data_IF_951572500105
#
_entry.id   IF_951572500105
#
_cell.length_a   1.000
_cell.length_b   1.000
_cell.length_c   1.000
_cell.angle_alpha   90.00
_cell.angle_beta   90.00
_cell.angle_gamma   90.00
#
_symmetry.space_group_name_H-M   'P 1'
#
loop_
_entity.id
_entity.type
_entity.pdbx_description
1 polymer ?
#
# COMPACT_ATOMS: atom_id res chain seq x y z
N UNK A 1 5.31 -31.61 -3.17
CA UNK A 1 4.89 -30.41 -1.97
C UNK A 1 4.90 -29.43 -3.19
N UNK A 2 3.36 -28.65 -3.50
CA UNK A 2 3.56 -27.26 -4.21
C UNK A 2 4.27 -26.53 -3.84
N UNK A 3 4.86 -25.60 -5.18
CA UNK A 3 5.77 -24.81 -4.93
C UNK A 3 5.05 -23.27 -5.83
N UNK A 4 5.26 -22.23 -5.47
CA UNK A 4 5.34 -21.13 -6.64
C UNK A 4 6.74 -20.42 -6.89
N UNK A 5 6.73 -20.52 -8.12
CA UNK A 5 7.89 -20.28 -8.36
C UNK A 5 7.78 -18.66 -9.29
N UNK A 6 8.56 -17.79 -9.11
CA UNK A 6 8.61 -16.57 -9.64
C UNK A 6 10.17 -15.86 -10.42
N UNK A 7 10.38 -15.82 -11.43
CA UNK A 7 11.43 -15.05 -11.85
C UNK A 7 11.26 -13.68 -11.42
N UNK A 8 12.68 -12.87 -10.70
CA UNK A 8 12.14 -11.86 -10.32
C UNK A 8 13.65 -11.02 -10.77
N UNK A 9 13.66 -9.19 -10.80
CA UNK A 9 15.15 -8.83 -10.95
C UNK A 9 15.79 -8.96 -9.48
N UNK A 10 16.79 -9.14 -9.41
CA UNK A 10 17.89 -8.82 -8.27
C UNK A 10 17.87 -7.70 -7.55
N UNK A 11 17.82 -6.59 -8.21
CA UNK A 11 17.17 -5.61 -7.16
C UNK A 11 16.10 -5.94 -6.57
N UNK A 12 15.08 -6.23 -6.88
CA UNK A 12 14.25 -6.55 -5.71
C UNK A 12 14.60 -7.47 -4.41
N UNK A 13 15.43 -8.26 -4.49
CA UNK A 13 15.92 -9.03 -3.39
C UNK A 13 15.82 -8.70 -2.14
N UNK A 14 16.73 -7.28 -2.26
CA UNK A 14 17.19 -6.21 -1.11
C UNK A 14 15.98 -5.89 -0.05
N UNK A 15 14.81 -6.28 -0.76
CA UNK A 15 13.35 -6.32 0.07
C UNK A 15 12.29 -7.04 0.34
N UNK A 16 12.81 -8.56 -0.84
CA UNK A 16 12.33 -9.74 -0.15
C UNK A 16 13.53 -11.17 0.43
N UNK A 17 12.77 -11.58 1.77
CA UNK A 17 13.40 -12.53 2.58
C UNK A 17 13.10 -13.66 2.99
N UNK A 18 13.27 -14.67 2.70
CA UNK A 18 12.63 -15.76 3.55
C UNK A 18 11.93 -15.66 4.86
N UNK A 19 10.71 -15.98 4.90
CA UNK A 19 10.15 -16.11 6.33
C UNK A 19 9.04 -14.73 5.63
N UNK A 20 9.33 -13.68 4.56
CA UNK A 20 8.21 -12.98 4.39
C UNK A 20 7.24 -13.96 3.57
N UNK A 21 5.69 -12.55 3.96
CA UNK A 21 3.95 -13.03 3.97
C UNK A 21 4.22 -11.95 2.06
N UNK A 22 3.85 -12.70 0.92
CA UNK A 22 3.77 -12.27 -0.03
C UNK A 22 2.13 -12.43 -0.19
N UNK A 23 1.64 -11.20 -1.06
CA UNK A 23 -0.25 -11.71 -1.66
C UNK A 23 0.20 -12.23 -3.08
N UNK A 24 -0.49 -13.15 -3.35
CA UNK A 24 -0.52 -13.99 -4.69
C UNK A 24 -1.85 -14.16 -4.76
N UNK A 25 -2.12 -13.80 -6.09
CA UNK A 25 -3.36 -13.79 -7.03
C UNK A 25 -3.27 -14.82 -7.99
N UNK A 26 -4.59 -16.12 -7.63
CA UNK A 26 -4.71 -16.78 -9.09
C UNK A 26 -6.36 -16.82 -9.09
N UNK A 27 -6.73 -17.17 -10.15
CA UNK A 27 -7.88 -16.96 -10.40
C UNK A 27 -9.25 -16.10 -9.63
N UNK A 28 -8.70 -14.78 -9.68
CA UNK A 28 -9.98 -14.28 -8.98
C UNK A 28 -9.47 -13.95 -7.36
N UNK A 29 -8.82 -14.88 -6.75
CA UNK A 29 -8.11 -15.21 -5.43
C UNK A 29 -7.31 -14.90 -5.05
N UNK A 30 -7.11 -14.05 -4.05
CA UNK A 30 -5.78 -13.81 -3.46
C UNK A 30 -5.54 -14.25 -2.29
N UNK A 31 -4.46 -14.95 -1.83
CA UNK A 31 -3.50 -15.18 -0.28
C UNK A 31 -2.48 -14.84 -0.15
N UNK A 32 -2.14 -15.02 1.09
CA UNK A 32 -0.86 -14.80 1.19
C UNK A 32 -0.21 -15.89 1.31
N UNK A 33 1.47 -15.96 0.83
CA UNK A 33 1.95 -17.08 0.58
C UNK A 33 3.46 -16.94 1.46
N UNK A 34 4.31 -17.52 1.96
CA UNK A 34 5.33 -17.49 2.33
C UNK A 34 6.40 -17.34 1.74
N UNK A 35 7.23 -16.85 1.47
CA UNK A 35 8.75 -17.09 0.59
C UNK A 35 9.68 -17.45 1.33
N UNK A 36 9.91 -18.89 0.88
CA UNK A 36 10.82 -19.82 1.37
C UNK A 36 12.34 -19.95 1.15
N UNK A 37 12.77 -19.20 -0.12
CA UNK A 37 13.87 -19.20 -0.78
C UNK A 37 14.46 -18.07 -1.79
N UNK A 38 15.20 -17.44 -1.79
CA UNK A 38 15.64 -16.61 -3.17
C UNK A 38 16.92 -17.11 -3.63
N UNK A 39 16.32 -18.01 -4.57
CA UNK A 39 18.01 -18.30 -5.26
C UNK A 39 18.83 -17.54 -6.91
N UNK A 40 19.70 -17.31 -6.60
CA UNK A 40 20.36 -16.94 -7.65
C UNK A 40 20.34 -18.16 -8.75
N UNK A 41 19.39 -17.23 -9.68
CA UNK A 41 19.68 -17.87 -11.58
C UNK A 41 21.54 -18.04 -11.92
N UNK A 42 22.13 -18.74 -12.35
CA UNK A 42 23.35 -18.52 -12.11
C UNK A 42 23.52 -18.16 -13.67
N UNK A 43 22.62 -17.19 -14.09
CA UNK A 43 22.85 -16.34 -15.51
C UNK A 43 23.56 -14.56 -15.26
N UNK A 44 24.76 -14.51 -15.12
CA UNK A 44 24.79 -13.08 -15.14
C UNK A 44 24.77 -11.86 -15.96
N UNK A 45 23.88 -12.34 -17.03
CA UNK A 45 23.73 -11.43 -17.97
C UNK A 45 22.09 -10.86 -17.37
N UNK A 46 21.30 -11.45 -17.35
CA UNK A 46 19.61 -11.84 -17.47
C UNK A 46 19.72 -10.67 -15.89
N UNK A 47 20.25 -11.12 -14.43
CA UNK A 47 20.39 -10.65 -13.52
C UNK A 47 19.18 -11.08 -12.91
N UNK A 48 18.51 -11.97 -13.44
CA UNK A 48 16.98 -12.74 -12.96
C UNK A 48 17.58 -13.28 -11.50
N UNK A 49 16.77 -13.46 -10.16
CA UNK A 49 16.61 -14.68 -9.40
C UNK A 49 15.26 -15.58 -9.41
N UNK A 50 15.73 -16.25 -9.22
CA UNK A 50 13.96 -17.18 -8.70
C UNK A 50 13.35 -17.21 -7.16
N UNK A 51 12.34 -16.56 -7.26
CA UNK A 51 12.04 -17.04 -5.77
C UNK A 51 11.16 -17.93 -5.75
N UNK A 52 11.13 -18.81 -4.63
CA UNK A 52 9.92 -19.69 -4.26
C UNK A 52 9.44 -19.34 -2.85
N UNK A 53 8.07 -19.51 -3.37
CA UNK A 53 7.03 -19.32 -2.31
C UNK A 53 6.40 -20.89 -1.76
N UNK A 54 6.10 -20.76 -0.90
CA UNK A 54 5.21 -22.32 0.11
C UNK A 54 3.80 -22.23 -0.85
N UNK A 55 3.45 -22.84 -1.64
CA UNK A 55 1.71 -22.66 -2.37
C UNK A 55 1.18 -23.31 -0.96
N UNK A 56 1.30 -24.06 0.12
CA UNK A 56 0.78 -24.25 1.14
C UNK A 56 -0.44 -25.29 0.79
N UNK A 57 -1.53 -25.24 1.33
CA UNK A 57 -2.79 -26.09 0.84
C UNK A 57 -3.45 -25.52 0.18
N UNK A 58 -2.96 -24.81 -1.09
CA UNK A 58 -4.07 -24.00 -1.90
C UNK A 58 -4.47 -24.91 -3.36
N UNK A 59 -5.50 -25.08 -3.36
CA UNK A 59 -6.37 -25.85 -4.69
C UNK A 59 -5.84 -25.29 -6.11
N UNK A 60 -4.81 -24.50 -6.11
CA UNK A 60 -4.36 -24.59 -7.30
C UNK A 60 -3.75 -25.44 -8.31
N UNK A 61 -3.96 -25.65 -9.37
CA UNK A 61 -3.36 -26.11 -10.37
C UNK A 61 -2.03 -26.12 -10.76
N UNK A 62 -0.82 -27.11 -10.77
CA UNK A 62 0.20 -27.04 -11.19
C UNK A 62 0.00 -26.74 -12.86
N UNK A 63 1.43 -25.54 -12.85
CA UNK A 63 0.99 -24.64 -14.30
C UNK A 63 0.13 -23.77 -14.00
N UNK A 64 -0.92 -23.47 -13.08
CA UNK A 64 -1.61 -22.44 -13.27
C UNK A 64 -0.77 -20.84 -12.98
N UNK A 65 -1.20 -19.78 -13.96
CA UNK A 65 -0.36 -18.73 -13.28
C UNK A 65 -1.24 -17.86 -12.26
N UNK A 66 0.33 -17.25 -11.99
CA UNK A 66 -0.16 -16.50 -10.75
C UNK A 66 0.26 -15.22 -10.73
N UNK A 67 -0.40 -14.22 -10.15
CA UNK A 67 0.43 -12.55 -9.70
C UNK A 67 1.00 -12.50 -8.46
N UNK A 68 1.97 -12.07 -8.33
CA UNK A 68 2.21 -11.49 -6.73
C UNK A 68 2.87 -10.35 -6.80
N UNK A 69 2.23 -9.61 -5.82
CA UNK A 69 2.93 -8.23 -5.56
C UNK A 69 4.05 -8.43 -4.55
N UNK A 70 5.17 -7.61 -5.39
CA UNK A 70 6.41 -7.78 -4.62
C UNK A 70 6.20 -6.38 -3.84
N UNK A 71 7.05 -6.61 -2.70
CA UNK A 71 7.41 -4.75 -2.48
C UNK A 71 8.84 -3.73 -3.56
N UNK A 72 8.82 -2.89 -3.99
CA UNK A 72 9.54 -1.82 -4.75
C UNK A 72 10.37 -1.02 -3.69
N UNK A 73 10.41 -0.79 -2.44
CA UNK A 73 10.53 -0.08 -1.87
C UNK A 73 10.92 -0.67 -0.16
N UNK A 74 11.89 0.22 0.72
CA UNK A 74 11.74 -0.50 2.10
C UNK A 74 10.71 -0.43 2.55
N UNK A 75 9.72 -0.73 3.66
CA UNK A 75 8.54 -0.81 4.19
C UNK A 75 8.90 0.69 4.86
N UNK A 76 7.61 1.09 5.21
CA UNK A 76 7.81 2.79 5.95
C UNK A 76 6.70 2.86 6.32
N UNK A 77 6.87 3.46 7.47
CA UNK A 77 5.73 3.80 8.71
C UNK A 77 5.07 4.99 8.01
N UNK A 78 4.04 5.17 7.63
CA UNK A 78 3.24 6.64 7.09
C UNK A 78 2.70 6.80 7.85
N UNK A 79 1.50 8.14 7.87
CA UNK A 79 0.43 8.23 7.84
C UNK A 79 -0.30 7.58 7.38
N UNK A 80 -1.64 7.03 7.03
CA UNK A 80 -2.18 7.57 6.11
C UNK A 80 -3.51 7.86 6.34
N UNK A 81 -4.40 8.40 5.22
CA UNK A 81 -5.64 8.91 5.68
C UNK A 81 -6.78 8.33 4.21
N UNK A 82 -8.21 8.08 4.66
CA UNK A 82 -8.76 7.78 3.47
C UNK A 82 -8.70 8.53 2.38
N UNK A 83 -8.70 8.04 1.24
CA UNK A 83 -9.21 8.29 -0.24
C UNK A 83 -9.81 9.53 -0.40
N UNK A 84 -10.76 9.17 0.60
CA UNK A 84 -12.19 10.27 -0.01
C UNK A 84 -12.18 11.89 1.10
N UNK A 85 -11.26 11.54 2.07
CA UNK A 85 -10.25 12.90 2.59
C UNK A 85 -9.86 13.67 1.65
N UNK A 86 -9.09 13.53 0.87
CA UNK A 86 -7.81 13.88 -0.17
C UNK A 86 -8.85 14.63 -1.46
N UNK A 87 -8.47 16.00 -1.19
CA UNK A 87 -8.76 17.01 -2.15
C UNK A 87 -7.96 17.08 -2.97
N UNK A 88 -8.13 17.81 -4.47
CA UNK A 88 -6.77 18.14 -5.41
C UNK A 88 -7.26 19.20 -6.22
N UNK A 89 -6.68 20.22 -5.94
CA UNK A 89 -7.42 21.23 -6.28
C UNK A 89 -6.27 22.12 -6.90
N UNK A 90 -5.88 22.40 -8.53
CA UNK A 90 -5.05 23.33 -9.13
C UNK A 90 -3.61 22.25 -9.19
N UNK A 91 -3.69 21.06 -8.99
CA UNK A 91 -2.01 20.21 -9.06
C UNK A 91 -2.03 20.31 -7.36
N UNK A 92 -2.37 21.04 -6.62
CA UNK A 92 -1.63 20.48 -5.17
C UNK A 92 -3.14 19.71 -4.49
N UNK A 93 -2.66 18.33 -3.76
CA UNK A 93 -2.90 17.91 -2.89
C UNK A 93 -3.25 18.45 -1.68
N UNK A 94 -4.23 18.02 -0.80
CA UNK A 94 -4.79 18.79 0.45
C UNK A 94 -5.35 18.18 1.45
N UNK A 95 -5.69 18.14 2.62
CA UNK A 95 -6.78 17.22 3.66
C UNK A 95 -7.19 18.50 4.31
N UNK A 96 -8.37 18.50 5.29
CA UNK A 96 -8.97 19.43 5.85
C UNK A 96 -8.62 18.49 7.20
N UNK A 97 -8.28 19.08 8.12
CA UNK A 97 -7.73 18.91 9.38
C UNK A 97 -8.76 19.75 10.16
N UNK A 98 -9.32 18.26 11.51
CA UNK A 98 -10.52 19.43 12.28
C UNK A 98 -9.39 19.94 13.11
N UNK A 99 -9.48 21.49 13.94
CA UNK A 99 -8.73 21.56 15.13
C UNK A 99 -9.62 21.31 16.29
N UNK A 100 -9.00 21.76 17.59
CA UNK A 100 -9.65 21.76 18.66
C UNK A 100 -10.56 22.78 18.49
N UNK A 101 -11.15 23.50 18.21
CA UNK A 101 -12.27 24.69 17.92
C UNK A 101 -13.30 24.12 16.69
N UNK A 102 -13.40 22.98 16.36
CA UNK A 102 -14.47 22.65 15.61
C UNK A 102 -14.18 23.46 14.30
N UNK A 103 -12.94 23.69 13.68
CA UNK A 103 -13.11 24.71 12.57
C UNK A 103 -12.47 23.86 11.32
N UNK A 104 -12.13 23.49 10.32
CA UNK A 104 -11.40 23.06 9.26
C UNK A 104 -10.28 23.88 9.09
N UNK A 105 -9.18 23.16 9.17
CA UNK A 105 -8.27 23.64 8.52
C UNK A 105 -7.37 23.13 7.35
N UNK A 106 -7.30 23.34 6.49
CA UNK A 106 -6.63 23.06 4.75
C UNK A 106 -5.10 22.94 5.27
N UNK A 107 -4.54 21.73 4.83
CA UNK A 107 -3.65 21.25 5.31
C UNK A 107 -2.92 20.57 3.44
N UNK A 108 -1.87 21.02 3.00
CA UNK A 108 -1.59 20.92 1.90
C UNK A 108 -0.90 19.57 2.35
N UNK A 109 -0.94 18.56 1.31
CA UNK A 109 -0.36 16.43 1.68
C UNK A 109 1.02 16.80 0.72
N UNK A 110 1.60 15.74 0.86
CA UNK A 110 2.13 15.19 -0.37
C UNK A 110 2.09 13.75 -0.19
N UNK A 111 1.60 13.21 -1.64
CA UNK A 111 1.45 11.38 -0.95
C UNK A 111 2.52 10.91 -1.49
N UNK A 112 2.64 10.15 -0.80
CA UNK A 112 3.65 8.78 -0.59
C UNK A 112 3.08 7.39 -1.46
N UNK A 113 2.45 7.33 -1.18
CA UNK A 113 1.66 6.05 -1.63
C UNK A 113 0.26 6.08 -1.65
N UNK A 114 -0.41 4.95 -2.61
CA UNK A 114 -2.00 4.66 -2.39
C UNK A 114 -2.02 3.29 -2.24
N UNK A 115 -2.52 2.80 -1.36
CA UNK A 115 -3.06 1.26 -1.53
C UNK A 115 -4.54 1.07 -1.00
N UNK A 116 -5.50 0.44 -1.97
CA UNK A 116 -6.73 0.62 -2.02
C UNK A 116 -7.20 1.85 -1.77
N UNK A 117 -7.80 2.07 -0.55
CA UNK A 117 -9.03 2.97 0.28
C UNK A 117 -8.24 3.82 0.82
N UNK A 118 -6.79 3.94 0.90
CA UNK A 118 -5.77 4.61 1.96
C UNK A 118 -4.76 5.08 1.30
N UNK A 119 -4.19 6.64 1.41
CA UNK A 119 -3.64 7.54 1.06
C UNK A 119 -2.61 7.41 1.81
N UNK A 120 -0.99 6.90 2.02
CA UNK A 120 -0.14 7.46 2.79
C UNK A 120 0.49 8.89 2.19
N UNK A 121 1.26 9.44 3.44
CA UNK A 121 1.18 11.07 3.46
C UNK A 121 2.50 11.06 3.89
N UNK A 122 3.45 11.81 3.51
CA UNK A 122 4.68 11.94 4.14
C UNK A 122 4.37 13.10 5.01
N UNK A 123 3.50 14.50 5.24
CA UNK A 123 3.91 15.45 5.86
C UNK A 123 2.54 15.86 6.34
N UNK A 124 2.21 17.10 6.62
CA UNK A 124 1.05 17.90 7.03
C UNK A 124 0.20 17.42 8.44
N UNK A 125 0.43 15.67 8.13
CA UNK A 125 -0.77 14.97 9.49
C UNK A 125 -0.05 14.26 10.77
N UNK A 126 -0.72 14.51 11.52
CA UNK A 126 0.41 13.60 12.41
C UNK A 126 -0.88 12.60 12.76
N UNK A 127 -0.02 10.66 13.89
CA UNK A 127 -1.05 10.14 14.38
C UNK A 127 -2.31 10.85 14.88
N UNK A 128 -3.46 10.45 15.74
CA UNK A 128 -4.59 11.45 16.02
C UNK A 128 -5.55 12.63 15.70
N UNK A 129 -4.59 12.71 14.48
CA UNK A 129 -5.46 14.03 13.51
C UNK A 129 -6.65 13.36 13.28
N UNK A 130 -8.01 14.43 13.77
CA UNK A 130 -9.14 13.86 12.71
C UNK A 130 -9.17 14.90 11.75
N UNK A 131 -9.46 13.58 10.45
CA UNK A 131 -9.35 14.55 8.53
C UNK A 131 -11.18 14.36 8.55
N UNK A 132 -11.35 15.19 7.82
CA UNK A 132 -12.61 15.29 7.05
C UNK A 132 -12.82 14.60 5.79
N UNK A 133 -13.74 13.80 5.74
CA UNK A 133 -13.64 12.39 4.80
C UNK A 133 -14.99 12.72 3.80
N UNK A 134 -16.09 13.21 4.40
CA UNK A 134 -16.88 13.28 3.92
C UNK A 134 -17.53 15.26 3.16
N UNK A 135 -17.60 15.67 2.62
CA UNK A 135 -17.87 16.82 1.74
C UNK A 135 -16.30 17.82 1.97
N UNK A 136 -15.16 17.41 1.87
CA UNK A 136 -13.99 17.83 2.23
C UNK A 136 -13.76 19.21 0.54
N UNK A 137 -14.74 18.38 -0.50
CA UNK A 137 -14.45 19.29 -1.60
C UNK A 137 -14.79 20.74 -1.73
N UNK A 138 -16.18 20.56 -0.83
CA UNK A 138 -17.17 21.89 -0.92
C UNK A 138 -16.57 22.95 0.46
N UNK A 139 -15.62 22.32 1.34
CA UNK A 139 -15.22 23.23 2.44
C UNK A 139 -14.03 24.14 1.74
N UNK A 140 -14.10 25.72 2.84
CA UNK A 140 -13.37 26.50 2.29
C UNK A 140 -12.34 26.85 4.03
N UNK A 141 -11.28 27.15 3.38
CA UNK A 141 -10.58 27.39 4.95
C UNK A 141 -10.79 28.23 6.03
N UNK A 142 -10.81 27.47 7.66
CA UNK A 142 -11.55 28.02 8.33
C UNK A 142 -13.13 28.14 8.70
N UNK A 143 -14.12 27.70 7.71
CA UNK A 143 -14.98 27.16 8.04
C UNK A 143 -15.18 25.99 9.57
N UNK A 144 -16.33 26.45 10.28
CA UNK A 144 -16.82 25.81 11.37
C UNK A 144 -17.74 24.56 10.79
N UNK A 145 -17.03 23.03 11.24
CA UNK A 145 -17.83 21.54 10.89
C UNK A 145 -18.30 21.19 12.09
N UNK A 146 -19.37 20.74 12.44
CA UNK A 146 -19.87 19.28 13.06
C UNK A 146 -19.23 18.06 13.08
N UNK A 147 -18.58 17.44 13.58
CA UNK A 147 -18.05 16.50 14.22
C UNK A 147 -19.07 15.18 14.08
N UNK A 148 -19.52 14.51 12.88
CA UNK A 148 -20.04 13.50 12.58
C UNK A 148 -19.27 12.04 13.04
N UNK A 149 -18.93 10.95 14.31
CA UNK A 149 -18.22 10.16 14.21
C UNK A 149 -18.61 9.04 13.48
N UNK A 150 -18.14 8.55 12.31
CA UNK A 150 -18.37 6.87 11.85
C UNK A 150 -18.15 5.84 12.55
N UNK A 151 -18.92 5.21 13.41
CA UNK A 151 -18.44 4.02 13.68
C UNK A 151 -17.85 2.75 13.00
#
# INVERSE_FOLDING_TARGET
RIEISLPASIALTRFIKPGMRLPVRSNGVEREHVVRTVVPVGDAVSRMVEIRLSAGDSEWLVGAPVQISLPSDAPVSTVAVPRDALVERSGQSFVYKVNGKSVAEQVTVQIRSVVGLWVGITNGIAPGDRVIVRGAERLSPGQAVEVIEQQ
#
